data_IF_067410335205
#
_entry.id   IF_067410335205
#
_cell.length_a   1.000
_cell.length_b   1.000
_cell.length_c   1.000
_cell.angle_alpha   90.00
_cell.angle_beta   90.00
_cell.angle_gamma   90.00
#
_symmetry.space_group_name_H-M   'P 1'
#
loop_
_entity.id
_entity.type
_entity.pdbx_description
1 polymer ?
#
# COMPACT_ATOMS: atom_id res chain seq x y z
N UNK A 1 -41.52 69.83 8.82
CA UNK A 1 -41.05 68.81 8.54
C UNK A 1 -39.25 68.49 8.39
N UNK A 2 -38.59 68.20 9.79
CA UNK A 2 -37.03 68.28 9.72
C UNK A 2 -36.34 67.13 9.84
N UNK A 3 -37.24 66.07 10.12
CA UNK A 3 -36.99 64.49 9.96
C UNK A 3 -35.92 63.78 8.96
N UNK A 4 -36.25 64.56 7.63
CA UNK A 4 -36.10 64.08 6.43
C UNK A 4 -34.56 64.10 5.90
N UNK A 5 -34.23 65.15 6.05
CA UNK A 5 -32.54 65.40 6.25
C UNK A 5 -31.41 64.42 6.38
N UNK A 6 -31.82 63.86 7.84
CA UNK A 6 -31.12 62.89 8.54
C UNK A 6 -30.63 61.10 8.06
N UNK A 7 -32.40 61.23 7.76
CA UNK A 7 -32.21 59.62 7.13
C UNK A 7 -31.52 59.73 5.65
N UNK A 8 -31.64 60.53 4.79
CA UNK A 8 -30.87 60.60 3.72
C UNK A 8 -29.50 60.41 3.81
N UNK A 9 -28.77 61.29 4.39
CA UNK A 9 -27.42 61.66 4.67
C UNK A 9 -26.83 60.25 5.16
N UNK A 10 -28.00 59.96 6.15
CA UNK A 10 -27.15 58.04 6.88
C UNK A 10 -27.35 57.35 5.81
N UNK A 11 -28.51 57.05 4.96
CA UNK A 11 -28.65 56.14 3.54
C UNK A 11 -27.33 56.35 3.25
N UNK A 12 -27.27 57.96 2.19
CA UNK A 12 -25.91 58.13 1.39
C UNK A 12 -24.61 57.43 1.63
N UNK A 13 -24.95 57.93 3.44
CA UNK A 13 -22.97 57.14 3.94
C UNK A 13 -23.44 55.86 3.67
N UNK A 14 -24.28 54.91 4.61
CA UNK A 14 -24.02 53.57 4.25
C UNK A 14 -23.69 53.28 3.22
N UNK A 15 -24.73 53.13 1.72
CA UNK A 15 -24.50 53.08 0.37
C UNK A 15 -23.11 53.26 0.00
N UNK A 16 -22.02 54.61 0.24
CA UNK A 16 -20.91 54.59 0.24
C UNK A 16 -20.31 53.68 1.04
N UNK A 17 -20.16 53.73 2.52
CA UNK A 17 -19.44 52.45 3.00
C UNK A 17 -19.38 50.95 2.41
N UNK A 18 -20.67 50.53 2.32
CA UNK A 18 -21.29 49.67 1.34
C UNK A 18 -20.28 49.37 0.07
N UNK A 19 -20.25 50.62 -0.52
CA UNK A 19 -19.66 50.64 -1.94
C UNK A 19 -17.70 50.22 -2.02
N UNK A 20 -17.58 50.79 -0.81
CA UNK A 20 -15.81 51.37 -0.44
C UNK A 20 -15.14 49.79 -0.28
N UNK A 21 -16.76 49.18 0.84
CA UNK A 21 -16.16 47.71 1.29
C UNK A 21 -15.92 46.52 -0.03
N UNK A 22 -17.09 47.30 -0.66
CA UNK A 22 -17.69 45.83 -2.00
C UNK A 22 -15.88 46.50 -2.94
N UNK A 23 -15.71 47.61 -3.24
CA UNK A 23 -14.57 47.95 -3.93
C UNK A 23 -12.98 47.45 -3.31
N UNK A 24 -12.96 47.67 -2.11
CA UNK A 24 -11.93 47.31 -1.60
C UNK A 24 -11.11 45.62 -1.24
N UNK A 25 -12.68 45.02 -1.46
CA UNK A 25 -12.30 43.26 -1.62
C UNK A 25 -12.53 42.80 -2.83
N UNK A 26 -13.10 43.64 -3.81
CA UNK A 26 -12.77 42.95 -5.04
C UNK A 26 -11.06 43.33 -5.62
N UNK A 27 -10.65 44.56 -4.90
CA UNK A 27 -9.66 44.95 -5.25
C UNK A 27 -8.58 44.00 -4.70
N UNK A 28 -8.83 43.88 -3.56
CA UNK A 28 -7.82 42.55 -2.53
C UNK A 28 -8.01 41.16 -3.40
N UNK A 29 -9.38 40.77 -3.93
CA UNK A 29 -9.42 38.87 -4.85
C UNK A 29 -8.53 39.77 -5.76
N UNK A 30 -8.54 40.38 -6.69
CA UNK A 30 -7.56 40.41 -7.88
C UNK A 30 -6.58 40.72 -7.88
N UNK A 31 -5.95 41.62 -6.76
CA UNK A 31 -4.85 41.29 -6.48
C UNK A 31 -4.21 39.75 -6.32
N UNK A 32 -5.05 39.34 -5.40
CA UNK A 32 -4.40 37.76 -5.00
C UNK A 32 -4.73 36.91 -5.94
N UNK A 33 -5.68 37.38 -7.29
CA UNK A 33 -5.18 36.33 -8.34
C UNK A 33 -4.37 36.48 -8.92
N UNK A 34 -3.76 38.26 -9.08
CA UNK A 34 -3.05 38.27 -10.15
C UNK A 34 -1.35 37.65 -9.77
N UNK A 35 -1.13 38.07 -8.03
CA UNK A 35 -0.36 37.21 -7.27
C UNK A 35 0.04 35.61 -7.61
N UNK A 36 -0.99 35.17 -7.49
CA UNK A 36 -1.05 33.67 -7.55
C UNK A 36 -0.99 33.11 -9.07
N UNK A 37 -1.49 33.81 -10.04
CA UNK A 37 -1.41 33.43 -11.28
C UNK A 37 -0.01 33.85 -11.68
N UNK A 38 0.88 34.41 -11.12
CA UNK A 38 2.38 34.89 -11.43
C UNK A 38 3.20 33.87 -11.92
N UNK A 39 3.92 34.32 -12.82
CA UNK A 39 5.17 32.82 -13.28
C UNK A 39 5.86 32.11 -11.89
N UNK A 40 5.86 33.44 -11.06
CA UNK A 40 6.76 33.38 -10.00
C UNK A 40 6.42 31.65 -9.04
N UNK A 41 4.88 31.69 -8.72
CA UNK A 41 4.44 30.69 -8.20
C UNK A 41 3.97 29.04 -9.10
N UNK A 42 4.63 28.80 -10.28
CA UNK A 42 4.31 28.10 -11.18
C UNK A 42 5.29 26.89 -10.87
N UNK A 43 4.79 25.70 -10.87
CA UNK A 43 5.03 24.60 -10.78
C UNK A 43 6.55 24.48 -11.67
N UNK A 44 7.74 24.65 -11.16
CA UNK A 44 9.28 24.54 -12.64
C UNK A 44 9.28 23.31 -12.20
N UNK A 45 9.80 22.50 -10.93
CA UNK A 45 10.18 21.34 -11.14
C UNK A 45 9.40 20.58 -10.24
N UNK A 46 9.03 18.95 -10.55
CA UNK A 46 8.62 17.86 -9.52
C UNK A 46 10.14 17.14 -9.12
N UNK A 47 9.58 16.52 -7.79
CA UNK A 47 10.94 15.58 -7.50
C UNK A 47 10.39 14.46 -7.45
N UNK A 48 10.38 13.31 -7.75
CA UNK A 48 9.78 12.23 -7.46
C UNK A 48 10.75 11.17 -6.32
N UNK A 49 10.09 10.50 -5.39
CA UNK A 49 11.21 9.96 -4.53
C UNK A 49 10.51 8.69 -3.82
N UNK A 50 11.07 7.51 -3.77
CA UNK A 50 10.00 6.10 -3.16
C UNK A 50 9.94 5.17 -4.39
N UNK A 51 10.39 5.11 -5.32
CA UNK A 51 9.96 4.57 -6.36
C UNK A 51 10.70 3.04 -6.20
N UNK A 52 10.40 2.02 -6.10
CA UNK A 52 11.44 1.09 -6.00
C UNK A 52 11.32 0.04 -7.26
N UNK A 53 9.56 -0.55 -7.03
CA UNK A 53 8.94 -1.76 -7.94
C UNK A 53 7.91 -0.83 -9.55
N UNK A 54 7.38 0.53 -8.90
CA UNK A 54 5.99 0.84 -9.76
C UNK A 54 6.87 1.05 -11.09
N UNK A 55 6.24 1.57 -11.72
CA UNK A 55 6.67 1.79 -13.39
C UNK A 55 6.97 3.59 -13.45
N UNK A 56 8.06 3.76 -13.04
CA UNK A 56 8.92 5.29 -12.88
C UNK A 56 8.19 5.98 -13.66
N UNK A 57 8.19 5.68 -15.00
CA UNK A 57 7.61 6.71 -16.55
C UNK A 57 6.29 6.99 -16.06
N UNK A 58 5.41 5.63 -15.38
CA UNK A 58 3.66 6.35 -15.40
C UNK A 58 3.76 6.90 -14.47
N UNK A 59 4.63 6.73 -13.04
CA UNK A 59 3.91 7.94 -12.10
C UNK A 59 5.09 9.26 -12.37
N UNK A 60 6.23 9.79 -13.25
CA UNK A 60 6.49 10.81 -13.84
C UNK A 60 5.45 11.27 -15.04
N UNK A 61 5.36 10.46 -15.92
CA UNK A 61 4.49 11.17 -16.42
C UNK A 61 2.72 11.86 -16.10
N UNK A 62 2.43 11.27 -14.81
CA UNK A 62 1.35 11.43 -13.82
C UNK A 62 1.86 13.02 -13.33
N UNK A 63 3.01 13.08 -12.93
CA UNK A 63 3.33 13.84 -12.14
C UNK A 63 3.84 15.12 -12.83
N UNK A 64 4.06 15.27 -13.93
CA UNK A 64 5.03 16.01 -14.96
C UNK A 64 3.50 16.91 -15.49
N UNK A 65 2.33 16.32 -15.39
CA UNK A 65 1.37 16.59 -15.75
C UNK A 65 1.25 18.25 -14.95
N UNK A 66 1.16 18.59 -13.31
CA UNK A 66 1.23 19.48 -12.66
C UNK A 66 2.53 20.65 -13.10
N UNK A 67 3.33 20.08 -13.86
CA UNK A 67 4.51 21.22 -13.94
C UNK A 67 3.73 22.20 -15.02
N UNK A 68 4.10 23.60 -14.96
CA UNK A 68 3.36 25.22 -15.33
C UNK A 68 2.00 25.33 -14.58
N UNK A 69 1.69 24.49 -14.19
CA UNK A 69 0.02 25.24 -13.03
C UNK A 69 0.51 26.04 -11.81
N UNK A 70 -0.32 26.80 -11.24
CA UNK A 70 0.02 26.92 -10.24
C UNK A 70 0.04 26.19 -8.48
N UNK A 71 1.05 26.38 -7.81
CA UNK A 71 1.25 25.60 -6.91
C UNK A 71 0.08 25.95 -5.74
N UNK A 72 -0.56 26.74 -5.82
CA UNK A 72 -1.36 26.86 -5.04
C UNK A 72 -2.75 26.05 -5.45
N UNK A 73 -2.59 25.73 -6.68
CA UNK A 73 -3.65 25.35 -6.99
C UNK A 73 -3.90 23.70 -7.18
N UNK A 74 -2.41 23.50 -6.84
CA UNK A 74 -2.13 21.92 -6.51
C UNK A 74 -2.51 20.76 -4.52
N UNK A 75 -3.50 20.22 -4.51
CA UNK A 75 -3.67 20.68 -3.41
C UNK A 75 -3.11 19.01 -2.31
N UNK A 76 -2.31 19.58 -1.46
CA UNK A 76 -1.50 18.50 -0.74
C UNK A 76 -2.07 17.76 -0.01
N UNK A 77 -2.44 16.40 -1.02
CA UNK A 77 -3.67 15.64 -0.78
C UNK A 77 -2.83 14.22 -0.67
N UNK A 78 -3.42 13.27 0.09
CA UNK A 78 -2.85 11.87 -0.44
C UNK A 78 -2.96 11.15 -1.80
N UNK A 79 -2.91 11.08 -2.92
CA UNK A 79 -3.46 10.96 -3.81
C UNK A 79 -3.27 8.90 -4.48
N UNK A 80 -4.44 8.40 -4.46
CA UNK A 80 -4.78 7.28 -4.26
C UNK A 80 -4.36 6.89 -6.17
N UNK A 81 -3.35 6.58 -6.68
CA UNK A 81 -2.78 6.39 -7.90
C UNK A 81 -3.40 5.04 -8.25
N UNK A 82 -3.97 4.88 -8.78
CA UNK A 82 -4.65 3.46 -9.98
C UNK A 82 -3.91 3.33 -10.99
N UNK A 83 -2.98 4.28 -11.96
CA UNK A 83 -2.75 4.01 -12.84
C UNK A 83 -1.02 3.14 -12.49
N UNK A 84 -0.68 2.45 -11.43
CA UNK A 84 0.76 0.90 -11.41
C UNK A 84 -0.31 0.63 -10.06
N UNK A 85 0.10 -0.90 -10.02
CA UNK A 85 -0.40 -1.95 -9.10
C UNK A 85 0.38 -1.48 -8.00
N UNK A 86 1.88 -1.66 -7.83
CA UNK A 86 2.83 -1.69 -6.79
C UNK A 86 2.41 -0.29 -6.15
N UNK A 87 2.14 0.85 -6.65
CA UNK A 87 1.99 2.33 -5.65
C UNK A 87 0.31 1.96 -4.50
N UNK A 88 0.57 2.22 -3.35
CA UNK A 88 -0.23 1.77 -2.35
C UNK A 88 -0.56 3.64 -1.99
N UNK A 89 0.00 4.63 -2.06
CA UNK A 89 -0.23 6.02 -2.01
C UNK A 89 0.74 6.88 -2.39
N UNK A 90 0.16 8.35 -2.83
CA UNK A 90 1.64 9.64 -3.08
C UNK A 90 1.33 10.16 -1.97
N UNK A 91 2.08 10.98 -1.72
CA UNK A 91 1.98 11.99 -0.74
C UNK A 91 2.69 13.61 -1.72
N UNK A 92 1.97 14.52 -2.08
CA UNK A 92 2.69 15.85 -2.72
C UNK A 92 2.52 16.61 -1.72
N UNK A 93 4.13 17.81 -1.61
CA UNK A 93 4.19 18.73 -1.40
C UNK A 93 4.72 19.39 -1.40
N UNK A 94 4.34 20.66 -1.00
CA UNK A 94 4.83 22.13 -1.93
C UNK A 94 6.37 22.49 -1.03
N UNK A 95 6.97 22.74 -2.40
CA UNK A 95 8.31 23.21 -2.03
C UNK A 95 8.48 24.70 -2.24
N UNK A 96 7.58 25.93 -1.77
CA UNK A 96 7.72 27.25 -2.11
C UNK A 96 9.48 27.73 -2.76
N UNK A 97 9.10 28.78 -3.85
CA UNK A 97 7.74 28.86 -4.20
C UNK A 97 7.39 28.31 -5.73
N UNK A 98 8.08 27.41 -6.16
CA UNK A 98 7.53 26.90 -7.19
C UNK A 98 7.96 25.49 -7.47
N UNK A 99 8.13 24.36 -6.48
CA UNK A 99 9.08 23.08 -6.52
C UNK A 99 8.00 22.05 -6.35
N UNK A 100 7.78 20.82 -6.32
CA UNK A 100 6.78 20.01 -6.03
C UNK A 100 7.55 18.83 -5.59
N UNK A 101 7.67 18.23 -4.62
CA UNK A 101 8.37 16.77 -3.85
C UNK A 101 6.75 16.05 -3.80
N UNK A 102 7.32 14.58 -4.27
CA UNK A 102 6.29 13.59 -4.81
C UNK A 102 6.85 12.56 -4.00
N UNK A 103 6.06 11.96 -2.86
CA UNK A 103 6.87 10.75 -2.50
C UNK A 103 6.08 9.45 -2.70
N UNK A 104 6.59 8.21 -3.52
CA UNK A 104 5.47 7.44 -3.20
C UNK A 104 5.92 6.25 -2.36
N UNK A 105 4.86 5.77 -1.91
CA UNK A 105 4.71 4.75 -1.12
C UNK A 105 4.03 3.54 -1.87
N UNK A 106 4.91 2.59 -1.93
CA UNK A 106 4.75 1.54 -2.73
C UNK A 106 4.33 -0.21 -1.48
N UNK A 107 3.44 -0.89 -1.66
CA UNK A 107 3.16 -1.99 -1.07
C UNK A 107 4.16 -3.16 -0.85
N UNK A 108 4.23 -3.17 -0.06
CA UNK A 108 5.38 -4.33 0.93
C UNK A 108 5.24 -5.44 0.22
N UNK A 109 6.34 -5.76 -0.64
CA UNK A 109 6.31 -7.31 -1.19
C UNK A 109 6.59 -8.54 0.22
N UNK A 110 6.01 -8.97 -0.01
CA UNK A 110 6.01 -10.37 0.69
C UNK A 110 6.76 -11.80 0.40
N UNK A 111 6.23 -12.42 -0.72
CA UNK A 111 6.93 -13.65 -1.22
C UNK A 111 6.27 -13.45 -2.74
N UNK A 112 6.66 -14.20 -3.42
CA UNK A 112 6.21 -14.76 -4.88
C UNK A 112 5.61 -16.27 -5.04
N UNK A 113 4.29 -15.79 -5.74
CA UNK A 113 3.98 -17.16 -5.92
C UNK A 113 3.67 -17.57 -7.43
N UNK A 114 3.28 -18.97 -7.40
CA UNK A 114 2.74 -19.64 -8.83
C UNK A 114 0.97 -19.59 -8.02
N UNK A 115 0.14 -19.16 -8.80
CA UNK A 115 -1.33 -19.17 -8.56
C UNK A 115 -2.00 -19.66 -10.16
N UNK A 116 -2.49 -20.47 -10.32
CA UNK A 116 -3.43 -21.36 -11.77
C UNK A 116 -1.93 -21.34 -12.91
N UNK A 117 -2.52 -20.32 -14.11
CA UNK A 117 -1.40 -20.55 -14.97
C UNK A 117 -0.48 -19.27 -14.70
N UNK A 118 -0.17 -18.53 -13.63
CA UNK A 118 0.11 -16.92 -13.97
C UNK A 118 0.91 -17.19 -12.04
N UNK A 119 2.41 -15.84 -12.36
CA UNK A 119 2.91 -15.55 -11.23
C UNK A 119 2.51 -14.42 -10.43
N UNK A 120 2.99 -14.28 -9.25
CA UNK A 120 2.29 -13.12 -8.57
C UNK A 120 3.49 -13.37 -7.30
N UNK A 121 3.47 -11.83 -7.27
CA UNK A 121 4.34 -11.32 -6.32
C UNK A 121 3.02 -10.84 -4.52
N UNK A 122 2.81 -11.35 -3.72
CA UNK A 122 1.84 -11.39 -2.44
C UNK A 122 2.30 -10.25 -2.11
N UNK A 123 1.43 -9.14 -2.09
CA UNK A 123 1.68 -8.03 -1.06
C UNK A 123 1.35 -8.47 0.81
N UNK A 124 1.66 -7.54 0.91
CA UNK A 124 1.53 -7.43 3.16
C UNK A 124 0.03 -7.54 3.91
N UNK A 125 -0.43 -6.48 2.31
CA UNK A 125 -2.12 -6.69 2.35
C UNK A 125 -3.16 -7.84 1.81
N UNK A 126 -2.53 -8.86 1.34
CA UNK A 126 -3.35 -9.85 0.85
C UNK A 126 -3.43 -9.78 -0.71
N UNK A 127 -2.46 -8.71 -1.78
CA UNK A 127 -2.80 -8.47 -2.81
C UNK A 127 -1.76 -8.97 -3.75
N UNK A 128 -2.36 -9.86 -4.84
CA UNK A 128 -1.28 -10.15 -5.68
C UNK A 128 -1.02 -9.84 -6.72
N UNK A 129 -0.02 -8.99 -7.14
CA UNK A 129 0.66 -8.03 -8.23
C UNK A 129 1.47 -8.93 -9.05
N UNK A 130 0.65 -9.33 -10.61
CA UNK A 130 1.05 -9.92 -11.66
C UNK A 130 2.74 -9.97 -11.60
N UNK A 131 3.40 -11.06 -11.81
CA UNK A 131 4.81 -10.40 -11.61
C UNK A 131 5.22 -12.36 -12.38
N UNK A 132 6.70 -12.49 -12.31
CA UNK A 132 7.93 -13.14 -13.13
C UNK A 132 7.79 -14.62 -11.77
N UNK A 133 7.33 -15.67 -13.00
CA UNK A 133 7.85 -16.57 -11.91
C UNK A 133 8.92 -17.23 -11.50
N UNK A 134 10.05 -16.62 -11.83
CA UNK A 134 11.52 -16.56 -11.28
C UNK A 134 11.67 -16.15 -9.49
N UNK A 135 12.05 -17.18 -8.90
CA UNK A 135 12.91 -17.15 -7.49
C UNK A 135 10.99 -17.70 -7.10
N UNK A 136 9.80 -18.25 -7.90
CA UNK A 136 8.99 -18.66 -7.31
C UNK A 136 9.13 -19.75 -6.27
N UNK A 137 8.90 -19.71 -4.65
CA UNK A 137 9.26 -21.22 -4.48
C UNK A 137 7.65 -21.90 -3.27
N UNK A 138 6.79 -20.94 -3.97
CA UNK A 138 5.15 -20.52 -3.05
C UNK A 138 4.25 -21.35 -4.30
N UNK A 139 4.08 -21.89 -4.09
CA UNK A 139 2.49 -22.50 -5.27
C UNK A 139 0.88 -22.77 -4.54
N UNK A 140 -0.11 -22.31 -5.04
CA UNK A 140 -1.22 -21.45 -4.17
C UNK A 140 -1.98 -22.67 -5.46
N UNK A 141 -3.22 -23.19 -4.45
CA UNK A 141 -4.32 -24.04 -5.26
C UNK A 141 -5.28 -22.89 -5.28
N UNK A 142 -6.52 -23.80 -6.85
CA UNK A 142 -7.54 -22.63 -6.50
C UNK A 142 -8.33 -22.73 -5.72
N UNK A 143 -8.65 -23.66 -4.68
CA UNK A 143 -9.18 -23.60 -3.94
C UNK A 143 -9.17 -22.78 -2.10
N UNK A 144 -7.64 -22.55 -2.36
CA UNK A 144 -7.64 -21.50 -1.29
C UNK A 144 -8.48 -20.23 -0.86
N UNK A 145 -8.99 -19.78 0.56
CA UNK A 145 -9.52 -19.02 0.42
C UNK A 145 -8.62 -17.81 1.18
N UNK A 146 -9.55 -16.63 0.87
CA UNK A 146 -8.82 -15.33 0.98
C UNK A 146 -8.57 -15.19 2.50
N UNK A 147 -9.08 -15.89 3.57
CA UNK A 147 -8.83 -15.72 4.59
C UNK A 147 -7.31 -16.46 4.78
N UNK A 148 -7.32 -18.19 4.80
CA UNK A 148 -6.72 -18.95 4.87
C UNK A 148 -4.70 -18.40 4.45
N UNK A 149 -4.79 -17.56 2.86
CA UNK A 149 -3.89 -16.70 2.40
C UNK A 149 -3.50 -15.25 2.87
N UNK A 150 -4.69 -14.61 3.77
CA UNK A 150 -3.89 -13.65 4.87
C UNK A 150 -3.47 -14.14 6.05
N UNK A 151 -3.61 -15.13 6.45
CA UNK A 151 -3.14 -16.07 7.58
C UNK A 151 -1.65 -16.73 7.54
N UNK A 152 -1.77 -17.22 6.11
CA UNK A 152 -0.21 -17.83 5.39
C UNK A 152 0.74 -16.68 5.27
N UNK A 153 0.35 -15.71 4.72
CA UNK A 153 0.88 -14.18 4.84
C UNK A 153 1.39 -13.95 5.98
N UNK A 154 0.80 -13.77 7.22
CA UNK A 154 1.17 -13.12 8.89
C UNK A 154 2.24 -14.45 9.22
N UNK A 155 1.82 -15.58 8.91
CA UNK A 155 2.74 -16.60 9.33
C UNK A 155 4.36 -16.47 8.52
N UNK A 156 4.13 -16.13 7.60
CA UNK A 156 5.65 -16.42 6.45
C UNK A 156 6.32 -15.03 6.86
N UNK A 157 5.66 -13.98 7.19
CA UNK A 157 6.48 -12.89 7.84
C UNK A 157 7.13 -13.01 8.83
N UNK A 158 6.26 -13.89 9.86
CA UNK A 158 6.88 -13.88 11.04
C UNK A 158 8.17 -15.41 11.39
N UNK A 159 7.44 -16.49 11.09
CA UNK A 159 8.53 -17.50 11.26
C UNK A 159 9.41 -17.50 9.87
N UNK A 160 10.27 -17.42 10.67
CA UNK A 160 11.55 -17.82 9.33
C UNK A 160 12.20 -18.64 8.84
N UNK A 161 11.84 -20.13 9.57
CA UNK A 161 11.71 -21.27 8.79
C UNK A 161 10.54 -21.87 7.50
N UNK A 162 10.44 -20.34 7.66
CA UNK A 162 8.92 -21.02 5.94
C UNK A 162 9.96 -20.29 4.90
N UNK A 163 11.20 -19.24 4.99
CA UNK A 163 11.44 -18.86 4.40
C UNK A 163 12.25 -19.41 3.53
N UNK A 164 12.81 -19.46 2.21
CA UNK A 164 13.28 -20.20 1.47
C UNK A 164 12.72 -21.61 0.83
N UNK A 165 11.64 -22.06 1.59
CA UNK A 165 11.26 -23.59 1.53
C UNK A 165 9.86 -23.32 0.24
N UNK A 166 10.07 -24.79 -0.37
CA UNK A 166 8.82 -24.75 -1.61
C UNK A 166 7.63 -25.49 -0.46
N UNK A 167 6.92 -24.69 -0.66
CA UNK A 167 5.24 -24.17 0.08
C UNK A 167 4.60 -24.84 -0.94
N UNK A 168 3.32 -25.57 -0.80
CA UNK A 168 2.24 -25.33 -1.48
C UNK A 168 1.02 -25.48 -0.51
N UNK A 169 0.32 -24.16 -0.78
CA UNK A 169 -1.18 -23.59 -0.27
C UNK A 169 -2.14 -24.47 -1.04
N UNK A 170 -2.64 -25.00 0.56
CA UNK A 170 -4.03 -25.86 -0.10
C UNK A 170 -5.27 -25.21 0.81
N UNK A 171 -6.18 -25.76 0.27
CA UNK A 171 -7.38 -25.29 1.05
C UNK A 171 -6.89 -26.04 2.42
N UNK A 172 -7.56 -25.01 3.57
CA UNK A 172 -7.30 -25.34 5.20
C UNK A 172 -5.87 -25.43 5.71
N UNK A 173 -4.78 -25.82 4.67
CA UNK A 173 -3.51 -25.93 5.33
C UNK A 173 -2.42 -26.19 4.39
N UNK A 174 -1.19 -25.76 4.74
CA UNK A 174 -0.14 -26.21 3.93
C UNK A 174 0.83 -27.34 3.94
N UNK A 175 1.33 -27.27 3.15
CA UNK A 175 2.17 -28.09 3.06
C UNK A 175 4.18 -27.57 2.09
N UNK A 176 4.87 -27.87 3.04
CA UNK A 176 6.46 -28.39 2.98
C UNK A 176 7.29 -29.29 2.82
N UNK A 177 8.48 -28.82 2.10
CA UNK A 177 9.43 -30.10 2.60
C UNK A 177 10.21 -29.61 3.37
N UNK A 178 10.73 -30.19 4.24
CA UNK A 178 12.21 -30.29 5.02
C UNK A 178 13.04 -31.49 5.33
N UNK A 179 13.94 -31.79 5.14
CA UNK A 179 15.07 -32.34 5.08
C UNK A 179 14.51 -34.18 3.94
N UNK A 180 14.07 -33.51 3.15
CA UNK A 180 13.00 -34.73 2.32
C UNK A 180 11.54 -35.51 2.76
N UNK A 181 11.72 -34.81 3.98
CA UNK A 181 10.34 -35.14 4.81
C UNK A 181 9.03 -33.94 4.30
N UNK A 182 7.86 -34.61 3.98
CA UNK A 182 6.55 -33.71 3.80
C UNK A 182 6.41 -33.38 5.06
N UNK A 183 5.79 -31.74 5.25
CA UNK A 183 5.26 -31.67 6.65
C UNK A 183 3.78 -31.23 6.05
N UNK A 184 2.90 -31.28 7.28
CA UNK A 184 1.28 -30.92 6.73
C UNK A 184 1.11 -29.52 7.64
N UNK A 185 0.76 -28.60 7.78
CA UNK A 185 0.60 -27.63 8.88
C UNK A 185 -0.72 -26.92 8.78
N UNK A 186 -1.57 -26.65 9.81
CA UNK A 186 -2.68 -25.59 9.53
C UNK A 186 -2.05 -23.87 9.12
N UNK A 187 -3.20 -23.25 9.05
CA UNK A 187 -2.53 -21.62 8.61
C UNK A 187 -2.90 -21.26 10.19
N UNK A 188 -2.68 -21.69 11.18
CA UNK A 188 -2.77 -21.51 12.49
C UNK A 188 -1.43 -20.95 13.09
N UNK A 189 -0.87 -19.69 12.73
CA UNK A 189 0.59 -19.59 13.71
C UNK A 189 0.81 -20.18 15.09
N UNK A 190 0.25 -20.11 15.90
CA UNK A 190 0.51 -20.48 17.21
C UNK A 190 0.67 -22.35 17.44
N UNK A 191 -0.62 -22.83 16.23
CA UNK A 191 -0.38 -24.31 16.64
C UNK A 191 0.86 -24.61 15.45
N UNK A 192 1.13 -23.40 14.22
CA UNK A 192 2.23 -24.37 13.75
C UNK A 192 3.52 -24.22 14.51
N UNK A 193 3.66 -23.08 14.91
CA UNK A 193 5.37 -23.03 15.68
C UNK A 193 5.03 -23.84 17.24
N UNK A 194 4.33 -24.04 17.75
CA UNK A 194 3.97 -25.40 18.35
C UNK A 194 4.81 -26.29 18.26
N UNK A 195 3.96 -26.77 16.90
CA UNK A 195 3.71 -28.39 16.03
C UNK A 195 5.19 -28.49 15.72
N UNK A 196 5.39 -27.77 15.51
CA UNK A 196 6.65 -27.30 14.34
C UNK A 196 8.10 -27.67 15.43
N UNK A 197 8.13 -26.84 16.73
CA UNK A 197 9.03 -26.82 17.41
C UNK A 197 9.33 -28.72 18.27
N UNK A 198 7.64 -29.02 18.21
CA UNK A 198 8.15 -30.50 19.00
C UNK A 198 8.40 -31.50 17.80
N UNK A 199 8.08 -31.21 16.53
CA UNK A 199 8.69 -31.79 15.24
C UNK A 199 10.40 -31.90 15.43
N UNK A 200 10.53 -30.93 15.80
CA UNK A 200 12.24 -30.23 15.54
C UNK A 200 13.14 -31.44 16.66
N UNK A 201 12.40 -31.39 18.18
CA UNK A 201 12.97 -31.34 19.23
C UNK A 201 12.77 -32.41 19.63
N UNK A 202 11.47 -33.68 19.18
CA UNK A 202 11.01 -34.75 19.76
C UNK A 202 11.09 -35.80 18.29
N UNK A 203 9.98 -35.63 17.29
CA UNK A 203 10.03 -36.51 16.34
C UNK A 203 11.08 -36.51 15.41
N UNK A 204 12.06 -35.69 14.96
CA UNK A 204 13.22 -35.96 14.18
C UNK A 204 14.05 -36.79 14.55
N UNK A 205 14.10 -36.34 15.74
CA UNK A 205 15.39 -36.77 16.96
C UNK A 205 15.08 -38.72 17.45
N UNK A 206 14.02 -39.21 17.36
CA UNK A 206 13.45 -40.30 17.84
C UNK A 206 13.35 -40.93 16.36
N UNK A 207 12.85 -41.01 15.48
CA UNK A 207 12.45 -41.48 14.02
C UNK A 207 13.86 -41.21 12.95
N UNK A 208 14.18 -42.72 12.65
CA UNK A 208 15.03 -42.48 11.29
C UNK A 208 14.83 -42.32 10.16
N UNK A 209 14.05 -43.05 9.89
CA UNK A 209 12.98 -42.71 8.49
C UNK A 209 11.84 -41.75 8.98
N UNK A 210 11.51 -41.20 7.99
CA UNK A 210 9.69 -40.52 8.10
C UNK A 210 9.35 -40.29 6.81
N UNK A 211 8.38 -40.78 6.15
CA UNK A 211 7.49 -40.14 4.82
C UNK A 211 6.86 -39.16 4.82
N UNK A 212 6.09 -38.59 6.05
CA UNK A 212 5.71 -37.48 6.25
C UNK A 212 4.84 -37.05 7.97
N UNK A 213 4.63 -35.83 8.31
CA UNK A 213 4.32 -35.72 9.35
C UNK A 213 2.90 -34.65 9.08
N UNK A 214 1.98 -34.89 9.82
CA UNK A 214 0.75 -34.30 9.57
C UNK A 214 0.37 -33.19 11.16
N UNK A 215 0.64 -31.93 11.31
CA UNK A 215 0.66 -31.05 12.31
C UNK A 215 -1.08 -30.36 12.22
N UNK A 216 -1.85 -30.74 11.06
CA UNK A 216 -2.91 -30.00 11.20
C UNK A 216 -3.71 -30.15 11.88
N UNK A 217 -3.88 -31.09 12.77
CA UNK A 217 -4.55 -31.14 14.05
C UNK A 217 -4.31 -30.45 15.24
N UNK A 218 -4.53 -29.33 16.16
CA UNK A 218 -3.84 -29.20 16.66
C UNK A 218 -3.91 -30.14 18.29
N UNK A 219 -2.47 -29.81 19.06
CA UNK A 219 -1.96 -30.53 20.12
C UNK A 219 -1.56 -32.06 19.53
N UNK A 220 -1.83 -32.24 18.59
CA UNK A 220 -1.44 -33.65 17.84
C UNK A 220 -0.61 -33.80 16.40
N UNK A 221 0.58 -35.18 16.81
CA UNK A 221 1.35 -34.86 15.42
C UNK A 221 0.97 -36.33 14.83
N UNK A 222 0.50 -36.44 13.77
CA UNK A 222 0.60 -38.14 13.02
C UNK A 222 1.77 -38.09 11.98
N UNK A 223 2.32 -39.49 12.21
CA UNK A 223 3.88 -39.31 11.51
C UNK A 223 3.53 -40.67 10.62
N UNK A 224 3.74 -40.69 9.67
CA UNK A 224 3.60 -42.32 8.66
C UNK A 224 5.49 -42.31 8.33
N UNK A 225 5.17 -43.79 8.18
CA UNK A 225 6.83 -44.25 7.61
C UNK A 225 7.64 -44.44 8.34
N UNK A 226 7.56 -44.57 9.59
CA UNK A 226 8.54 -44.71 10.43
C UNK A 226 8.83 -46.23 10.72
N UNK A 227 10.21 -46.48 10.52
CA UNK A 227 11.23 -47.28 10.75
C UNK A 227 12.17 -47.17 11.65
#
# INVERSE_FOLDING_TARGET
>A
MAGKKGIGRFILVSVLALATVGAVGMGLKKGADAFTESGYFKVKSVNVKGIIKADSKKVETMVRSMVGRSIFDVKPETVDYNGDSWVERMEIRKVFPDKLDVVVFEKRPVFKLQYTKGCFTATSTGLMIKDTCDGARIRMEQQVKEEDFKEFIKMYEQAAVLKNKDINLKQFYFTMVENGVELRASYSQADFEKMYSTYQDIIRKRYKEIEYVDMRIPDKIFVKGVM
#
